data_IF_103941105856
#
_entry.id   IF_103941105856
#
_cell.length_a   1.000
_cell.length_b   1.000
_cell.length_c   1.000
_cell.angle_alpha   90.00
_cell.angle_beta   90.00
_cell.angle_gamma   90.00
#
_symmetry.space_group_name_H-M   'P 1'
#
loop_
_entity.id
_entity.type
_entity.pdbx_description
1 polymer ?
#
# COMPACT_ATOMS: atom_id res chain seq x y z
N UNK A 1 21.13 6.44 -19.01
CA UNK A 1 19.75 6.67 -18.64
C UNK A 1 18.89 6.96 -20.36
N UNK A 2 18.31 5.57 -21.06
CA UNK A 2 17.76 5.93 -21.76
C UNK A 2 16.41 5.29 -22.17
N UNK A 3 16.59 3.82 -21.69
CA UNK A 3 15.29 3.25 -21.39
C UNK A 3 14.40 3.78 -20.94
N UNK A 4 14.36 4.33 -19.89
CA UNK A 4 12.97 5.64 -19.12
C UNK A 4 13.23 6.53 -20.00
N UNK A 5 13.99 7.14 -20.61
CA UNK A 5 13.14 8.64 -21.73
C UNK A 5 12.82 7.99 -22.80
N UNK A 6 12.94 6.72 -23.37
CA UNK A 6 12.17 5.88 -24.49
C UNK A 6 10.68 5.54 -23.90
N UNK A 7 10.45 4.93 -22.49
CA UNK A 7 9.07 5.42 -22.19
C UNK A 7 8.55 6.57 -21.80
N UNK A 8 8.87 7.54 -21.20
CA UNK A 8 8.41 8.79 -20.81
C UNK A 8 7.80 9.52 -22.19
N UNK A 9 8.86 9.04 -23.74
CA UNK A 9 8.36 9.54 -24.38
C UNK A 9 7.65 9.05 -25.44
N UNK A 10 6.93 7.82 -25.08
CA UNK A 10 5.87 6.85 -25.96
C UNK A 10 4.68 6.87 -24.65
N UNK A 11 3.96 7.55 -25.01
CA UNK A 11 2.21 7.28 -24.78
C UNK A 11 1.59 5.92 -24.45
N UNK A 12 1.78 5.05 -25.58
CA UNK A 12 1.39 4.15 -26.04
C UNK A 12 1.96 3.47 -24.71
N UNK A 13 3.18 3.40 -24.56
CA UNK A 13 3.97 2.60 -23.66
C UNK A 13 3.61 2.97 -22.18
N UNK A 14 3.36 4.58 -22.12
CA UNK A 14 3.54 4.83 -20.84
C UNK A 14 1.65 3.74 -19.91
N UNK A 15 0.81 4.19 -21.19
CA UNK A 15 -0.04 3.83 -20.21
C UNK A 15 -0.42 2.24 -19.64
N UNK A 16 0.76 1.29 -19.96
CA UNK A 16 1.18 -0.09 -19.51
C UNK A 16 2.08 -0.64 -18.82
N UNK A 17 2.81 0.73 -18.14
CA UNK A 17 3.72 1.60 -17.16
C UNK A 17 3.18 1.35 -15.82
N UNK A 18 3.68 0.36 -14.79
CA UNK A 18 3.22 0.87 -13.22
C UNK A 18 4.62 0.40 -12.43
N UNK A 19 4.72 1.81 -11.61
CA UNK A 19 5.53 1.48 -10.86
C UNK A 19 5.12 1.28 -9.69
N UNK A 20 6.36 0.04 -8.63
CA UNK A 20 5.63 -0.41 -7.82
C UNK A 20 7.12 -0.34 -6.63
N UNK A 21 6.74 -0.57 -5.69
CA UNK A 21 8.03 -0.92 -4.65
C UNK A 21 8.52 -2.26 -4.68
N UNK A 22 7.81 -3.23 -5.30
CA UNK A 22 8.11 -5.09 -5.53
C UNK A 22 7.54 -5.10 -6.41
N UNK A 23 8.22 -6.22 -6.96
CA UNK A 23 7.96 -6.84 -8.23
C UNK A 23 7.54 -8.68 -7.86
N UNK A 24 7.06 -8.97 -6.76
CA UNK A 24 6.18 -10.06 -6.31
C UNK A 24 5.36 -10.47 -7.21
N UNK A 25 5.26 -11.55 -7.73
CA UNK A 25 3.74 -12.26 -8.49
C UNK A 25 3.76 -11.44 -9.87
N UNK A 26 4.45 -10.25 -10.16
CA UNK A 26 4.70 -9.97 -11.83
C UNK A 26 5.34 -10.81 -12.96
N UNK A 27 4.63 -11.06 -13.83
CA UNK A 27 5.53 -12.08 -14.88
C UNK A 27 6.19 -10.99 -15.78
N UNK A 28 6.49 -9.78 -15.61
CA UNK A 28 7.51 -8.55 -16.12
C UNK A 28 7.63 -7.45 -15.52
N UNK A 29 8.85 -7.19 -15.42
CA UNK A 29 9.61 -5.70 -14.33
C UNK A 29 11.21 -5.64 -14.65
N UNK A 30 11.09 -4.48 -14.35
CA UNK A 30 12.21 -3.63 -14.81
C UNK A 30 12.89 -2.83 -13.24
N UNK A 31 13.70 -3.06 -13.08
CA UNK A 31 14.65 -2.65 -11.18
C UNK A 31 15.52 -1.75 -12.21
N UNK A 32 15.57 -0.42 -11.76
CA UNK A 32 16.57 0.55 -12.33
C UNK A 32 17.13 0.75 -10.56
N UNK A 33 18.62 0.94 -10.46
CA UNK A 33 19.25 1.15 -9.08
C UNK A 33 20.10 2.49 -9.10
N UNK A 34 19.90 3.90 -8.71
CA UNK A 34 20.56 4.85 -8.91
C UNK A 34 21.80 4.59 -7.95
N UNK A 35 23.17 5.42 -8.42
CA UNK A 35 24.58 5.31 -7.63
C UNK A 35 24.41 5.65 -6.36
N UNK A 36 24.77 4.63 -5.82
CA UNK A 36 24.81 4.97 -4.05
C UNK A 36 23.94 3.72 -3.06
N UNK A 37 23.09 3.21 -4.00
CA UNK A 37 22.46 2.06 -3.29
C UNK A 37 22.94 0.38 -3.64
N UNK A 38 22.94 -0.18 -2.85
CA UNK A 38 23.79 -1.93 -3.29
C UNK A 38 22.78 -3.02 -3.71
N UNK A 39 22.11 -2.32 -5.07
CA UNK A 39 21.43 -2.94 -5.81
C UNK A 39 21.65 -3.36 -7.23
N UNK A 40 21.70 -3.81 -7.68
CA UNK A 40 21.84 -4.15 -8.91
C UNK A 40 21.20 -2.26 -9.53
N UNK A 41 22.65 -2.49 -10.71
CA UNK A 41 22.13 -0.95 -11.74
C UNK A 41 20.78 -1.30 -12.39
N UNK A 42 20.63 -2.80 -13.18
CA UNK A 42 19.78 -2.51 -13.87
C UNK A 42 19.80 -4.06 -14.09
N UNK A 43 17.91 -4.38 -13.71
CA UNK A 43 17.48 -6.03 -13.84
C UNK A 43 16.29 -5.89 -14.59
N UNK A 44 16.69 -6.97 -15.84
CA UNK A 44 15.29 -7.07 -16.21
C UNK A 44 14.67 -8.20 -15.95
N UNK A 45 12.82 -8.77 -15.91
CA UNK A 45 12.41 -9.97 -16.07
C UNK A 45 11.71 -10.19 -16.56
N UNK A 46 11.68 -11.20 -17.13
CA UNK A 46 9.78 -11.72 -18.19
C UNK A 46 9.79 -13.32 -17.42
N UNK A 47 9.13 -13.47 -17.02
CA UNK A 47 8.50 -15.09 -16.92
C UNK A 47 9.88 -15.76 -15.96
N UNK A 48 10.38 -16.70 -16.93
CA UNK A 48 11.55 -17.01 -16.36
C UNK A 48 12.96 -17.00 -16.89
N UNK A 49 12.88 -15.48 -17.86
CA UNK A 49 14.01 -15.10 -18.19
C UNK A 49 14.61 -13.66 -17.25
N UNK A 50 15.56 -13.55 -16.89
CA UNK A 50 16.28 -12.80 -16.05
C UNK A 50 17.33 -12.31 -17.06
N UNK A 51 17.32 -10.86 -17.23
CA UNK A 51 18.60 -10.22 -17.94
C UNK A 51 19.00 -8.88 -17.40
N UNK A 52 20.41 -9.16 -16.64
CA UNK A 52 20.93 -7.65 -16.73
C UNK A 52 21.48 -6.72 -17.73
N UNK A 53 21.30 -7.11 -19.14
CA UNK A 53 21.92 -6.09 -20.06
C UNK A 53 20.64 -5.20 -20.80
N UNK A 54 21.28 -4.04 -20.51
CA UNK A 54 19.86 -2.93 -20.70
C UNK A 54 19.50 -3.03 -22.66
N UNK A 55 20.29 -3.44 -23.21
CA UNK A 55 20.23 -3.40 -24.93
C UNK A 55 19.25 -4.54 -25.01
N UNK A 56 18.91 -5.87 -24.30
CA UNK A 56 18.33 -6.98 -24.81
C UNK A 56 17.13 -6.13 -24.51
N UNK A 57 16.92 -6.08 -22.82
CA UNK A 57 15.97 -5.54 -21.77
C UNK A 57 14.88 -4.48 -23.18
N UNK A 58 15.56 -3.37 -23.43
CA UNK A 58 15.14 -2.70 -24.78
C UNK A 58 14.73 -2.87 -26.03
N UNK A 59 15.17 -3.83 -26.19
CA UNK A 59 14.25 -4.49 -27.45
C UNK A 59 13.58 -5.43 -27.17
N UNK A 60 13.11 -6.14 -26.22
CA UNK A 60 11.84 -6.43 -25.81
C UNK A 60 10.69 -5.47 -24.90
N UNK A 61 11.24 -4.40 -24.62
CA UNK A 61 10.32 -3.00 -24.25
C UNK A 61 9.41 -2.78 -25.69
N UNK A 62 10.51 -2.51 -26.67
CA UNK A 62 9.97 -1.51 -27.80
C UNK A 62 9.03 -2.86 -28.99
N UNK A 63 9.40 -4.73 -28.45
CA UNK A 63 8.53 -4.89 -29.57
C UNK A 63 7.40 -5.37 -28.82
N UNK A 64 7.35 -5.55 -27.38
CA UNK A 64 6.35 -5.97 -26.74
C UNK A 64 5.90 -4.54 -25.48
N UNK A 65 5.43 -2.93 -26.33
CA UNK A 65 4.67 -2.29 -25.59
C UNK A 65 3.26 -2.39 -25.45
N UNK A 66 2.50 -3.82 -25.41
CA UNK A 66 1.17 -3.84 -25.13
C UNK A 66 1.23 -4.62 -24.18
N UNK A 67 2.20 -5.39 -23.31
CA UNK A 67 2.39 -5.65 -22.07
C UNK A 67 2.65 -5.23 -20.92
N UNK A 68 1.84 -5.51 -19.98
CA UNK A 68 2.20 -4.37 -18.59
C UNK A 68 3.76 -4.65 -18.22
N UNK A 69 4.04 -3.56 -18.28
CA UNK A 69 5.51 -3.57 -17.25
C UNK A 69 5.36 -2.58 -16.29
N UNK A 70 6.26 -3.15 -15.21
CA UNK A 70 6.10 -2.79 -14.12
C UNK A 70 7.49 -2.48 -13.31
N UNK A 71 8.19 -1.21 -12.83
CA UNK A 71 9.32 -0.25 -12.79
C UNK A 71 9.10 -0.22 -11.17
N UNK A 72 10.16 -0.87 -10.44
CA UNK A 72 11.00 -0.38 -9.43
C UNK A 72 12.33 0.45 -9.89
N UNK A 73 12.24 1.61 -9.10
CA UNK A 73 13.17 2.33 -8.47
C UNK A 73 14.16 2.16 -7.31
N UNK A 74 15.45 2.14 -7.36
CA UNK A 74 16.23 2.36 -6.19
C UNK A 74 17.03 3.30 -6.19
N UNK A 75 16.34 4.70 -5.15
CA UNK A 75 17.47 5.34 -5.63
C UNK A 75 17.28 6.39 -3.85
N UNK A 76 18.60 7.09 -3.39
CA UNK A 76 18.36 7.69 -2.42
C UNK A 76 17.26 8.78 -2.18
N UNK A 77 16.52 9.03 -1.00
CA UNK A 77 15.61 9.86 -0.81
C UNK A 77 14.32 9.27 -1.55
N UNK A 78 13.91 8.36 -1.94
CA UNK A 78 12.94 7.76 -3.09
C UNK A 78 11.35 8.26 -1.84
N UNK A 79 11.31 7.79 -0.55
CA UNK A 79 10.58 7.74 0.73
C UNK A 79 10.46 9.52 0.47
N UNK A 80 11.19 10.72 0.16
CA UNK A 80 11.18 12.30 0.75
C UNK A 80 10.60 13.05 -0.67
N UNK A 81 10.65 12.11 -2.21
CA UNK A 81 9.96 12.55 -2.92
C UNK A 81 8.47 12.84 -3.12
N UNK A 82 7.95 13.44 -3.30
CA UNK A 82 6.18 13.64 -3.08
C UNK A 82 6.43 13.44 -4.54
N UNK A 83 6.52 13.70 -5.53
CA UNK A 83 6.43 13.21 -7.58
C UNK A 83 6.55 11.74 -7.07
N UNK A 84 7.90 11.18 -6.65
CA UNK A 84 7.64 9.40 -6.25
C UNK A 84 6.45 9.23 -5.79
N UNK A 85 6.12 9.82 -4.97
CA UNK A 85 5.08 9.06 -4.47
C UNK A 85 3.76 8.55 -4.87
N UNK A 86 3.50 10.17 -5.95
CA UNK A 86 1.96 10.66 -6.55
C UNK A 86 1.96 9.42 -7.25
N UNK A 87 3.48 8.81 -8.29
CA UNK A 87 3.49 7.51 -9.32
C UNK A 87 2.93 5.93 -8.68
N UNK A 88 3.31 6.26 -7.30
CA UNK A 88 3.45 4.85 -7.03
C UNK A 88 2.15 3.90 -6.74
N UNK A 89 1.63 2.65 -7.42
CA UNK A 89 0.72 2.24 -7.92
C UNK A 89 1.24 0.59 -7.02
N UNK A 90 0.03 0.45 -5.84
CA UNK A 90 0.02 -0.53 -5.30
C UNK A 90 0.01 -2.18 -6.84
N UNK A 91 0.87 -2.77 -6.16
CA UNK A 91 1.01 -4.14 -6.84
C UNK A 91 0.09 -4.79 -7.14
N UNK A 92 -0.62 -5.23 -8.02
CA UNK A 92 -1.85 -6.15 -8.21
C UNK A 92 -1.45 -7.43 -8.11
N UNK A 93 -0.33 -7.97 -8.23
CA UNK A 93 0.19 -9.34 -8.31
C UNK A 93 0.52 -9.45 -6.87
N UNK A 94 0.67 -8.38 -6.10
CA UNK A 94 1.30 -8.70 -4.36
C UNK A 94 -0.07 -9.38 -4.19
N UNK A 95 -0.24 -10.75 -3.52
CA UNK A 95 -0.99 -10.66 -2.67
C UNK A 95 -1.05 -10.31 -1.60
N UNK A 96 -2.12 -10.27 -0.85
CA UNK A 96 -2.37 -9.72 -0.27
C UNK A 96 -1.94 -10.49 0.74
N UNK A 97 -0.67 -11.32 1.47
CA UNK A 97 -0.85 -12.33 2.31
C UNK A 97 -0.50 -11.09 3.62
N UNK A 98 -1.99 -10.83 3.97
CA UNK A 98 -1.96 -9.86 5.45
C UNK A 98 -1.91 -11.28 5.99
N UNK A 99 -0.64 -11.22 6.90
CA UNK A 99 0.32 -11.92 7.98
C UNK A 99 -0.93 -12.61 9.13
N UNK A 100 -0.77 -13.52 9.63
CA UNK A 100 -1.81 -13.82 10.66
C UNK A 100 -1.67 -12.57 11.97
N UNK A 101 -0.81 -12.47 11.82
CA UNK A 101 -0.33 -11.27 13.01
C UNK A 101 -0.79 -9.90 12.06
N UNK A 102 -0.65 -9.74 10.54
CA UNK A 102 -1.60 -8.02 10.86
C UNK A 102 -3.27 -8.49 10.43
N UNK A 103 -3.35 -9.56 10.64
CA UNK A 103 -5.11 -9.70 10.39
C UNK A 103 -5.25 -9.43 12.22
N UNK A 104 -4.76 -9.92 13.07
CA UNK A 104 -4.90 -10.11 14.56
C UNK A 104 -4.73 -8.26 14.99
N UNK A 105 -3.40 -7.75 14.26
CA UNK A 105 -3.30 -6.60 14.86
C UNK A 105 -4.26 -5.62 13.96
N UNK A 106 -5.20 -5.95 13.28
CA UNK A 106 -6.21 -5.32 12.57
C UNK A 106 -7.46 -5.50 13.71
N UNK A 107 -7.49 -6.74 13.87
CA UNK A 107 -8.75 -6.98 14.75
C UNK A 107 -8.89 -6.93 15.84
N UNK A 108 -7.96 -6.25 16.30
CA UNK A 108 -7.85 -5.56 17.91
C UNK A 108 -7.80 -4.43 18.05
N UNK A 109 -7.08 -3.22 16.99
CA UNK A 109 -7.41 -2.39 16.62
C UNK A 109 -8.97 -2.09 16.36
N UNK A 110 -9.57 -2.50 15.66
CA UNK A 110 -10.96 -2.52 15.72
C UNK A 110 -11.83 -2.77 16.83
N UNK A 111 -11.64 -3.84 17.49
CA UNK A 111 -12.17 -3.97 18.68
C UNK A 111 -12.08 -3.36 19.54
N UNK A 112 -11.09 -2.86 19.98
CA UNK A 112 -10.43 -1.55 21.08
C UNK A 112 -11.07 -0.39 20.30
N UNK A 113 -10.80 0.22 19.31
CA UNK A 113 -11.85 1.14 18.73
C UNK A 113 -13.35 1.22 18.80
N UNK A 114 -13.89 -0.12 18.92
CA UNK A 114 -15.44 0.18 19.14
C UNK A 114 -15.75 0.01 20.28
N UNK A 115 -15.01 -0.48 21.53
CA UNK A 115 -14.82 -0.80 22.80
C UNK A 115 -15.11 0.53 22.94
N UNK A 116 -13.61 1.29 22.74
CA UNK A 116 -13.78 3.18 22.77
C UNK A 116 -14.97 3.83 22.68
N UNK A 117 -15.23 4.04 21.25
CA UNK A 117 -16.19 4.15 20.83
C UNK A 117 -17.86 3.88 21.42
N UNK A 118 -17.91 3.20 22.19
CA UNK A 118 -19.43 2.36 22.90
C UNK A 118 -19.49 3.13 24.07
N UNK A 119 -18.29 2.89 24.58
CA UNK A 119 -18.52 3.45 25.96
C UNK A 119 -18.13 4.69 25.92
N UNK A 120 -17.64 5.75 25.03
CA UNK A 120 -17.87 7.36 25.06
C UNK A 120 -19.50 7.67 24.48
N UNK A 121 -20.21 6.86 24.19
CA UNK A 121 -21.07 7.03 23.12
C UNK A 121 -22.13 7.30 24.50
N UNK A 122 -21.80 5.86 25.31
CA UNK A 122 -23.17 5.91 26.81
C UNK A 122 -22.58 6.49 27.67
N UNK A 123 -21.36 7.29 27.80
CA UNK A 123 -21.25 8.11 28.97
C UNK A 123 -22.11 9.43 28.09
N UNK A 124 -21.68 9.98 27.33
CA UNK A 124 -22.66 11.06 26.33
C UNK A 124 -24.03 10.67 26.57
N UNK A 125 -24.81 9.64 26.41
CA UNK A 125 -25.96 9.49 26.75
C UNK A 125 -26.11 9.52 28.24
N UNK A 126 -25.27 8.99 29.40
CA UNK A 126 -25.92 9.55 30.66
C UNK A 126 -25.82 10.77 30.91
N UNK A 127 -25.11 11.47 30.43
CA UNK A 127 -24.91 12.87 30.61
C UNK A 127 -26.13 13.85 30.35
N UNK A 128 -26.75 13.62 28.82
CA UNK A 128 -27.95 13.69 28.34
C UNK A 128 -29.11 13.33 29.19
N UNK A 129 -29.00 12.05 29.66
CA UNK A 129 -29.99 11.47 30.85
C UNK A 129 -29.60 12.40 32.29
N UNK A 130 -29.14 13.24 32.68
CA UNK A 130 -28.73 14.08 33.57
C UNK A 130 -29.26 15.29 33.47
N UNK A 131 -28.87 15.77 32.32
CA UNK A 131 -28.56 17.10 31.85
C UNK A 131 -30.85 16.60 31.89
N UNK A 132 -31.12 16.03 31.12
CA UNK A 132 -33.05 16.11 31.07
C UNK A 132 -33.70 15.68 32.26
N UNK A 133 -32.79 15.12 33.59
CA UNK A 133 -33.03 14.52 34.90
C UNK A 133 -33.85 13.41 34.33
N UNK A 134 -33.32 12.40 33.63
CA UNK A 134 -34.37 11.14 33.27
C UNK A 134 -33.77 9.93 34.51
N UNK A 135 -33.54 9.98 35.20
CA UNK A 135 -33.46 9.05 36.65
C UNK A 135 -33.38 7.57 36.43
N UNK A 136 -34.37 7.39 35.00
CA UNK A 136 -34.66 6.04 34.70
C UNK A 136 -33.71 5.46 33.99
N UNK A 137 -33.44 6.45 32.87
CA UNK A 137 -32.64 6.11 31.85
C UNK A 137 -31.21 6.49 32.05
N UNK A 138 -30.66 6.51 33.16
CA UNK A 138 -29.18 6.85 33.81
C UNK A 138 -28.99 6.47 34.26
N UNK A 139 -30.04 4.89 35.40
CA UNK A 139 -29.54 3.98 36.15
C UNK A 139 -29.40 3.18 34.97
N UNK A 140 -30.01 2.17 34.09
CA UNK A 140 -30.02 1.74 33.00
C UNK A 140 -28.64 1.63 32.16
N UNK A 141 -28.10 2.89 31.93
CA UNK A 141 -26.90 3.44 31.14
C UNK A 141 -26.32 2.55 32.29
N UNK A 142 -26.14 3.59 33.10
CA UNK A 142 -24.98 3.34 34.53
C UNK A 142 -24.96 1.75 34.84
N UNK A 143 -25.58 0.93 34.95
CA UNK A 143 -25.64 -0.26 35.01
C UNK A 143 -24.93 -1.68 33.89
N UNK A 144 -25.46 -0.73 32.51
CA UNK A 144 -24.67 -1.45 31.35
C UNK A 144 -23.55 -0.90 31.11
N UNK A 145 -23.27 0.02 31.46
CA UNK A 145 -21.40 0.55 31.41
C UNK A 145 -20.75 0.07 32.16
N UNK A 146 -21.08 -0.27 33.50
CA UNK A 146 -20.50 -1.02 34.77
C UNK A 146 -20.45 -2.46 34.34
N UNK A 147 -21.07 -3.19 33.95
CA UNK A 147 -21.32 -4.65 32.96
C UNK A 147 -20.42 -4.34 31.56
N UNK A 148 -20.35 -3.73 31.06
CA UNK A 148 -19.20 -3.51 30.07
C UNK A 148 -17.78 -3.70 30.82
N UNK A 149 -17.72 -2.96 31.90
CA UNK A 149 -16.38 -2.75 32.30
C UNK A 149 -15.66 -3.94 33.62
N UNK A 150 -16.74 -5.21 33.59
CA UNK A 150 -16.52 -5.76 34.32
C UNK A 150 -16.06 -7.39 33.30
#
# INVERSE_FOLDING_TARGET
MWVLNYIAGHDQIMQYVHFVDDLEGCRRGLVLSAQGVDHEPFRFFKGKITTSDPEKAFHDIRLNWDEELYIVLHFSDALLSPEYALVREDNPHRALVIGEEEQQLASDFLEQTLSDFTEESIKQEIDRALDAGDRKRFLELSTFLKEMNE
#
